data_IF_296525298298
#
_entry.id   IF_296525298298
#
_cell.length_a   1.000
_cell.length_b   1.000
_cell.length_c   1.000
_cell.angle_alpha   90.00
_cell.angle_beta   90.00
_cell.angle_gamma   90.00
#
_symmetry.space_group_name_H-M   'P 1'
#
loop_
_entity.id
_entity.type
_entity.pdbx_description
1 polymer ?
#
# COMPACT_ATOMS: atom_id res chain seq x y z
N UNK A 1 26.01 -19.27 -2.58
CA UNK A 1 25.84 -18.38 -1.82
C UNK A 1 27.43 -18.00 -1.76
N UNK A 2 27.59 -16.89 -2.29
CA UNK A 2 29.25 -16.27 -1.84
C UNK A 2 28.97 -15.30 -0.22
N UNK A 3 29.64 -16.40 0.55
CA UNK A 3 29.55 -15.36 1.91
C UNK A 3 30.02 -14.18 1.65
N UNK A 4 29.17 -13.18 2.41
CA UNK A 4 29.59 -11.41 2.56
C UNK A 4 30.69 -11.61 3.35
N UNK A 5 31.69 -10.80 2.55
CA UNK A 5 33.02 -10.66 3.77
C UNK A 5 32.77 -10.14 4.69
N UNK A 6 33.57 -10.27 6.13
CA UNK A 6 32.56 -9.58 7.62
C UNK A 6 34.09 -8.79 7.76
N UNK A 7 34.21 -7.90 8.56
CA UNK A 7 35.05 -7.15 9.63
C UNK A 7 36.33 -7.79 9.59
N UNK A 8 35.92 -9.42 10.39
CA UNK A 8 36.33 -10.14 10.98
C UNK A 8 37.33 -10.67 9.92
N UNK A 9 36.96 -10.74 8.97
CA UNK A 9 38.00 -11.42 7.89
C UNK A 9 39.05 -10.44 7.16
N UNK A 10 38.85 -9.24 6.99
CA UNK A 10 39.78 -7.92 7.64
C UNK A 10 40.72 -7.90 7.82
N UNK A 11 39.99 -7.89 9.31
CA UNK A 11 41.52 -8.12 10.52
C UNK A 11 42.25 -9.12 10.69
N UNK A 12 41.55 -10.06 10.11
CA UNK A 12 42.70 -11.67 10.26
C UNK A 12 43.76 -11.71 8.90
N UNK A 13 42.99 -10.72 8.05
CA UNK A 13 43.99 -10.95 6.58
C UNK A 13 45.07 -9.83 6.90
N UNK A 14 44.77 -9.40 7.67
CA UNK A 14 45.77 -7.67 7.99
C UNK A 14 46.63 -7.46 10.00
N UNK A 15 46.23 -8.90 10.61
CA UNK A 15 47.17 -9.26 11.70
C UNK A 15 46.45 -7.72 12.55
N UNK A 16 45.67 -7.22 12.22
CA UNK A 16 44.89 -6.35 13.43
C UNK A 16 43.57 -6.63 13.92
N UNK A 17 43.32 -5.93 15.08
CA UNK A 17 42.11 -5.92 16.21
C UNK A 17 40.96 -5.81 14.94
N UNK A 18 39.84 -6.07 15.42
CA UNK A 18 38.41 -5.68 14.60
C UNK A 18 37.97 -4.09 15.18
N UNK A 19 38.55 -3.82 16.12
CA UNK A 19 38.38 -2.40 16.19
C UNK A 19 38.93 -1.55 15.97
N UNK A 20 40.30 -2.18 15.39
CA UNK A 20 41.16 -1.22 14.48
C UNK A 20 40.54 -0.91 12.87
N UNK A 21 39.85 -2.23 12.31
CA UNK A 21 39.69 -2.21 11.12
C UNK A 21 38.43 -1.56 11.32
N UNK A 22 37.36 -1.45 12.41
CA UNK A 22 36.21 -0.78 12.80
C UNK A 22 36.37 0.91 12.22
N UNK A 23 37.84 0.88 13.35
CA UNK A 23 38.23 2.22 13.41
C UNK A 23 38.87 3.31 11.90
N UNK A 24 39.32 2.40 11.44
CA UNK A 24 39.75 3.11 10.29
C UNK A 24 38.72 3.04 8.69
N UNK A 25 37.54 1.77 9.23
CA UNK A 25 36.61 2.04 8.01
C UNK A 25 35.66 2.99 7.86
N UNK A 26 35.39 4.00 9.52
CA UNK A 26 34.48 4.56 9.71
C UNK A 26 35.32 5.95 10.02
N UNK A 27 36.21 6.11 10.02
CA UNK A 27 37.00 7.91 10.38
C UNK A 27 37.41 8.15 11.45
N UNK A 28 37.02 7.05 12.20
CA UNK A 28 37.44 7.20 14.09
C UNK A 28 39.29 7.79 14.35
N UNK A 29 39.12 8.41 15.24
CA UNK A 29 40.30 8.57 15.92
C UNK A 29 41.31 7.32 16.19
N UNK A 30 42.51 7.42 16.37
CA UNK A 30 43.15 6.34 17.00
C UNK A 30 43.74 4.88 16.16
N UNK A 31 43.53 5.09 14.80
CA UNK A 31 44.26 4.48 13.88
C UNK A 31 45.09 5.63 13.21
N UNK A 32 46.59 4.49 12.78
CA UNK A 32 47.59 5.29 12.21
C UNK A 32 47.26 5.24 10.97
N UNK A 33 47.70 6.55 10.00
CA UNK A 33 47.38 6.09 8.78
C UNK A 33 47.44 5.40 7.80
N UNK A 34 48.78 4.80 7.96
CA UNK A 34 49.09 3.79 6.70
C UNK A 34 48.40 2.43 7.29
N UNK A 35 47.83 2.33 8.53
CA UNK A 35 47.09 0.76 8.60
C UNK A 35 45.80 1.59 8.01
N UNK A 36 45.23 2.52 8.39
CA UNK A 36 44.16 2.95 7.82
C UNK A 36 44.04 2.67 6.40
N UNK A 37 45.05 3.24 5.74
CA UNK A 37 45.24 3.08 4.35
C UNK A 37 45.12 1.85 3.78
N UNK A 38 45.83 0.88 4.93
CA UNK A 38 45.92 -0.72 3.85
C UNK A 38 44.95 -1.34 4.52
N UNK A 39 43.65 -1.07 5.40
CA UNK A 39 42.32 -1.23 5.86
C UNK A 39 41.49 -0.97 4.62
N UNK A 40 41.44 0.46 4.20
CA UNK A 40 40.73 0.42 3.02
C UNK A 40 41.29 -0.33 2.00
N UNK A 41 42.23 -0.23 1.37
CA UNK A 41 42.92 -1.15 0.59
C UNK A 41 42.09 -2.74 0.36
N UNK A 42 42.46 -2.98 1.69
CA UNK A 42 41.98 -5.16 1.54
C UNK A 42 40.65 -4.98 2.02
N UNK A 43 39.57 -3.87 2.37
CA UNK A 43 38.16 -4.17 2.17
C UNK A 43 37.95 -3.81 0.62
N UNK A 44 38.11 -3.15 -0.11
CA UNK A 44 38.29 -2.85 -1.53
C UNK A 44 38.49 -4.20 -2.37
N UNK A 45 39.60 -4.78 -1.60
CA UNK A 45 40.32 -6.22 -3.12
C UNK A 45 39.21 -6.86 -2.06
N UNK A 46 38.84 -7.50 -0.77
CA UNK A 46 38.15 -8.39 -0.50
C UNK A 46 36.49 -8.23 -0.76
N UNK A 47 35.71 -7.07 -1.22
CA UNK A 47 34.62 -6.76 -1.83
C UNK A 47 33.77 -6.25 -0.87
N UNK A 48 33.99 -6.01 0.48
CA UNK A 48 33.38 -5.67 1.84
C UNK A 48 32.74 -4.80 1.32
N UNK A 49 31.14 -4.85 1.55
CA UNK A 49 30.43 -3.64 1.76
C UNK A 49 30.24 -3.24 3.49
N UNK A 50 29.98 -2.43 3.99
CA UNK A 50 29.39 -2.00 5.21
C UNK A 50 28.52 -2.82 5.25
N UNK A 51 27.83 -3.42 6.66
CA UNK A 51 26.41 -3.87 6.69
C UNK A 51 25.52 -2.16 6.96
N UNK A 52 24.97 -1.60 6.24
CA UNK A 52 23.98 -0.59 7.25
C UNK A 52 22.69 -0.62 8.27
N UNK A 53 22.72 -1.88 8.36
CA UNK A 53 21.86 -2.52 9.74
C UNK A 53 22.32 -3.00 10.60
N UNK A 54 23.62 -3.43 10.76
CA UNK A 54 24.43 -3.94 11.86
C UNK A 54 25.14 -2.42 12.41
N UNK A 55 25.38 -1.15 11.23
CA UNK A 55 25.76 -0.08 11.59
C UNK A 55 24.94 0.57 12.15
N UNK A 56 23.62 0.53 12.09
CA UNK A 56 22.44 0.94 12.69
C UNK A 56 22.21 0.46 14.18
N UNK A 57 22.12 -0.94 14.49
CA UNK A 57 21.76 -1.53 15.52
C UNK A 57 22.93 -1.13 16.63
N UNK A 58 24.15 -1.08 16.29
CA UNK A 58 25.10 -0.40 16.89
C UNK A 58 25.08 0.76 17.26
N UNK A 59 24.71 1.59 16.77
CA UNK A 59 24.09 2.93 17.02
C UNK A 59 23.51 3.57 18.15
N UNK A 60 22.55 2.67 18.40
CA UNK A 60 21.33 2.50 19.47
C UNK A 60 20.32 3.28 19.27
N UNK A 61 20.05 3.71 17.62
CA UNK A 61 19.18 5.01 17.43
C UNK A 61 17.63 4.63 17.11
N UNK A 62 17.40 5.22 17.66
CA UNK A 62 15.28 5.01 17.59
C UNK A 62 14.87 6.11 16.26
N UNK A 63 14.11 5.20 15.31
CA UNK A 63 13.88 5.73 14.72
C UNK A 63 12.21 5.65 14.33
N UNK A 64 11.44 6.64 14.36
CA UNK A 64 10.24 7.41 14.74
C UNK A 64 9.52 7.24 13.13
N UNK A 65 8.49 6.66 12.94
CA UNK A 65 7.90 6.62 11.84
C UNK A 65 6.29 7.28 11.89
N UNK A 66 5.39 8.21 11.71
CA UNK A 66 4.31 8.39 11.81
C UNK A 66 3.59 7.71 10.36
N UNK A 67 2.71 7.15 10.12
CA UNK A 67 1.77 6.44 9.24
C UNK A 67 0.49 7.00 9.34
N UNK A 68 -0.22 8.00 8.46
CA UNK A 68 -1.28 8.61 8.70
C UNK A 68 -2.18 8.15 7.37
N UNK A 69 -3.35 7.19 7.39
CA UNK A 69 -4.31 6.42 6.87
C UNK A 69 -5.53 7.26 6.88
N UNK A 70 -6.34 7.38 6.17
CA UNK A 70 -8.03 7.58 6.17
C UNK A 70 -8.70 6.60 7.34
N UNK A 71 -9.75 6.90 8.05
CA UNK A 71 -10.49 6.37 8.93
C UNK A 71 -11.43 5.54 8.01
N UNK A 72 -11.96 5.97 7.08
CA UNK A 72 -13.17 5.39 5.84
C UNK A 72 -12.83 4.23 5.25
N UNK A 73 -13.66 3.17 5.04
CA UNK A 73 -13.71 2.28 4.32
C UNK A 73 -12.45 1.30 4.95
N UNK A 74 -12.98 1.31 5.92
CA UNK A 74 -12.43 0.28 7.17
C UNK A 74 -12.07 -1.28 6.46
N UNK A 75 -12.83 -1.91 5.91
CA UNK A 75 -12.13 -3.10 4.89
C UNK A 75 -11.28 -3.17 3.99
N UNK A 76 -10.61 -1.78 3.23
CA UNK A 76 -9.96 -1.76 2.81
C UNK A 76 -8.53 -1.31 3.60
N UNK A 77 -8.58 0.05 4.65
CA UNK A 77 -8.27 0.61 4.99
C UNK A 77 -6.76 -0.70 5.86
N UNK A 78 -8.02 -1.08 6.96
CA UNK A 78 -7.26 -2.15 8.01
C UNK A 78 -6.37 -2.91 7.29
N UNK A 79 -6.86 -3.79 6.29
CA UNK A 79 -5.75 -4.07 5.47
C UNK A 79 -4.57 -3.68 5.29
N UNK A 80 -4.09 -2.40 4.69
CA UNK A 80 -3.20 -1.51 4.35
C UNK A 80 -2.25 -1.66 5.87
N UNK A 81 -3.39 -1.02 6.90
CA UNK A 81 -2.64 -1.01 8.03
C UNK A 81 -2.14 -2.37 8.88
N UNK A 82 -3.01 -3.58 8.78
CA UNK A 82 -1.86 -4.80 8.94
C UNK A 82 -1.43 -5.10 8.46
N UNK A 83 -0.84 -4.50 7.05
CA UNK A 83 0.63 -5.19 6.19
C UNK A 83 1.81 -4.23 6.90
N UNK A 84 0.87 -2.98 7.04
CA UNK A 84 2.14 -2.05 7.83
C UNK A 84 2.63 -2.11 9.29
N UNK A 85 1.79 -2.82 10.17
CA UNK A 85 1.52 -3.93 11.68
C UNK A 85 2.58 -4.40 11.45
N UNK A 86 2.48 -5.63 10.82
CA UNK A 86 3.67 -7.01 10.09
C UNK A 86 4.92 -6.80 10.04
N UNK A 87 4.80 -5.95 8.68
CA UNK A 87 6.30 -5.45 8.79
C UNK A 87 7.15 -4.41 9.89
N UNK A 88 6.05 -4.09 10.93
CA UNK A 88 6.67 -3.11 11.41
C UNK A 88 7.52 -4.00 12.62
N UNK A 89 6.65 -5.14 12.72
CA UNK A 89 7.12 -6.46 14.03
C UNK A 89 8.26 -7.02 13.27
N UNK A 90 8.74 -7.08 12.26
CA UNK A 90 10.01 -7.37 12.14
C UNK A 90 11.46 -6.53 12.30
N UNK A 91 10.93 -5.27 12.23
CA UNK A 91 11.84 -4.20 12.67
C UNK A 91 11.54 -4.03 13.80
N UNK A 92 10.89 -4.14 14.99
CA UNK A 92 10.59 -3.66 16.11
C UNK A 92 12.23 -4.05 16.44
N UNK A 93 12.74 -5.34 17.03
CA UNK A 93 14.15 -5.78 17.16
C UNK A 93 14.95 -4.43 16.60
N UNK A 94 14.91 -3.41 16.24
CA UNK A 94 15.80 -2.75 15.29
C UNK A 94 15.84 -1.23 15.92
N UNK A 95 14.74 -1.24 16.81
CA UNK A 95 14.50 0.15 17.41
C UNK A 95 13.66 1.07 16.62
N UNK A 96 12.64 0.33 15.53
CA UNK A 96 11.86 0.91 14.46
C UNK A 96 10.61 1.43 15.40
N UNK A 97 10.56 2.54 15.82
CA UNK A 97 8.83 2.70 16.31
C UNK A 97 7.63 3.03 15.37
N UNK A 98 6.48 2.67 14.80
CA UNK A 98 5.42 2.82 14.16
C UNK A 98 4.29 3.50 14.64
N UNK A 99 4.21 5.09 14.67
CA UNK A 99 3.10 5.29 14.96
C UNK A 99 2.03 5.29 13.94
N UNK A 100 0.50 4.57 14.64
CA UNK A 100 -0.45 4.76 13.44
C UNK A 100 -1.39 5.91 13.73
N UNK A 101 -1.72 6.79 12.82
CA UNK A 101 -2.53 8.15 13.21
C UNK A 101 -3.77 7.60 11.87
N UNK A 102 -5.01 8.20 11.99
CA UNK A 102 -6.12 8.14 11.32
C UNK A 102 -6.44 9.54 11.16
N UNK A 103 -6.76 10.08 9.71
CA UNK A 103 -7.94 11.23 9.58
C UNK A 103 -9.08 10.73 8.80
N UNK A 104 -10.20 11.55 8.73
CA UNK A 104 -11.68 11.19 8.70
C UNK A 104 -11.37 10.14 7.39
N UNK A 105 -11.24 11.16 6.08
CA UNK A 105 -11.15 10.43 4.68
C UNK A 105 -10.32 11.44 3.52
N UNK A 106 -10.28 10.25 2.81
CA UNK A 106 -9.47 11.27 1.68
C UNK A 106 -9.79 12.79 1.23
N UNK A 107 -8.83 13.64 0.83
CA UNK A 107 -9.45 14.46 0.47
C UNK A 107 -9.32 15.48 1.82
N UNK A 108 -9.70 14.94 2.64
CA UNK A 108 -10.16 15.67 4.28
C UNK A 108 -9.25 15.49 5.60
N UNK A 109 -8.79 16.48 5.85
CA UNK A 109 -8.13 16.23 7.56
C UNK A 109 -6.10 15.45 7.27
N UNK A 110 -5.87 15.41 6.07
CA UNK A 110 -4.83 14.85 5.77
C UNK A 110 -3.86 15.57 5.97
N UNK A 111 -4.38 17.05 5.35
CA UNK A 111 -3.22 17.65 5.95
C UNK A 111 -3.03 18.31 7.67
N UNK A 112 -3.70 18.41 8.17
CA UNK A 112 -3.71 18.26 9.62
C UNK A 112 -2.97 17.17 9.86
N UNK A 113 -3.21 15.79 9.85
CA UNK A 113 -1.95 14.66 10.33
C UNK A 113 -1.24 14.70 9.70
N UNK A 114 -0.79 15.46 8.78
CA UNK A 114 0.38 15.71 8.32
C UNK A 114 1.25 16.01 8.73
N UNK A 115 1.14 17.83 9.01
CA UNK A 115 1.57 18.94 9.78
C UNK A 115 1.98 18.61 11.29
N UNK A 116 1.04 17.64 11.90
CA UNK A 116 1.25 17.05 13.17
C UNK A 116 1.98 16.01 13.21
N UNK A 117 2.06 15.15 12.54
CA UNK A 117 3.35 14.29 12.24
C UNK A 117 5.44 15.00 12.02
N UNK A 118 4.84 16.31 11.60
CA UNK A 118 5.86 17.05 11.22
C UNK A 118 6.59 17.55 12.29
N UNK A 119 5.68 18.01 13.38
CA UNK A 119 5.69 18.78 14.59
C UNK A 119 6.38 17.79 15.52
N UNK A 120 5.52 16.44 15.52
CA UNK A 120 6.08 15.31 16.29
C UNK A 120 7.79 14.99 16.24
N UNK A 121 8.29 15.16 15.42
CA UNK A 121 9.89 15.03 14.83
C UNK A 121 10.11 13.41 14.69
N UNK A 122 9.34 13.11 13.66
CA UNK A 122 9.56 11.77 13.14
C UNK A 122 10.56 11.93 12.31
N UNK A 123 11.08 10.73 11.93
CA UNK A 123 12.14 10.22 10.82
C UNK A 123 11.61 10.19 9.99
N UNK A 124 10.37 9.94 9.29
CA UNK A 124 10.04 9.48 8.37
C UNK A 124 8.35 9.72 8.02
N UNK A 125 7.66 9.57 7.26
CA UNK A 125 6.28 9.62 7.03
C UNK A 125 5.55 8.98 6.17
N UNK A 126 4.98 7.84 6.41
CA UNK A 126 3.92 7.53 5.47
C UNK A 126 2.63 8.00 5.48
N UNK A 127 1.96 8.11 3.90
CA UNK A 127 0.57 9.32 3.69
C UNK A 127 0.12 8.47 2.77
N UNK A 128 -1.52 8.01 2.77
CA UNK A 128 -2.08 8.53 1.82
C UNK A 128 -2.92 9.59 0.91
N UNK A 129 -2.62 10.37 0.13
CA UNK A 129 -3.19 11.33 -0.12
C UNK A 129 -4.15 11.27 -1.38
N UNK A 130 -5.26 12.25 -0.74
CA UNK A 130 -6.39 12.63 -1.51
C UNK A 130 -6.08 13.48 -2.19
N UNK A 131 -5.66 14.94 -2.15
CA UNK A 131 -5.02 16.43 -2.30
C UNK A 131 -4.01 16.29 -2.28
N UNK A 132 -2.92 16.33 -3.73
CA UNK A 132 -1.75 16.51 -3.60
C UNK A 132 -1.37 17.86 -3.52
N UNK A 133 -2.45 18.62 -4.19
CA UNK A 133 -2.11 20.07 -4.30
C UNK A 133 -1.79 21.12 -2.73
N UNK A 134 -2.77 20.50 -1.98
CA UNK A 134 -3.16 20.85 -0.65
C UNK A 134 -1.63 20.71 0.10
N UNK A 135 -1.21 18.89 0.12
CA UNK A 135 0.20 18.59 0.76
C UNK A 135 1.61 19.31 -0.06
N UNK A 136 1.38 19.62 -1.26
CA UNK A 136 2.74 20.00 -1.52
C UNK A 136 3.62 20.93 -0.58
N UNK A 137 2.72 21.95 0.14
CA UNK A 137 3.63 22.78 0.62
C UNK A 137 4.06 21.82 1.88
N UNK A 138 3.28 21.23 3.01
CA UNK A 138 3.77 20.37 3.94
C UNK A 138 4.82 19.31 3.75
N UNK A 139 4.56 18.16 2.34
CA UNK A 139 5.69 17.48 2.09
C UNK A 139 7.27 18.20 1.64
N UNK A 140 6.90 19.61 0.69
CA UNK A 140 8.39 20.08 0.68
C UNK A 140 8.77 20.98 1.81
N UNK A 141 8.26 20.98 2.95
CA UNK A 141 8.99 21.20 4.36
C UNK A 141 9.72 20.10 5.41
N UNK A 142 9.01 18.87 4.62
CA UNK A 142 9.31 17.29 5.05
C UNK A 142 10.61 17.17 4.45
N UNK A 143 10.75 17.48 3.13
CA UNK A 143 12.03 17.66 2.23
C UNK A 143 12.80 18.42 3.01
N UNK A 144 12.88 19.73 3.13
CA UNK A 144 13.70 20.47 3.42
C UNK A 144 14.68 20.30 5.19
N UNK A 145 13.17 19.46 5.81
CA UNK A 145 14.12 19.09 7.39
C UNK A 145 14.38 17.90 6.92
N UNK A 146 14.73 17.15 5.88
CA UNK A 146 15.30 15.68 5.76
C UNK A 146 14.35 14.57 5.97
N UNK A 147 13.15 14.81 6.24
CA UNK A 147 11.88 13.67 6.63
C UNK A 147 11.42 13.08 5.51
N UNK A 148 11.53 12.06 4.74
CA UNK A 148 11.20 11.31 3.72
C UNK A 148 10.07 11.24 3.95
N UNK A 149 9.26 11.25 2.69
CA UNK A 149 7.84 11.40 2.73
C UNK A 149 7.60 9.69 1.69
N UNK A 150 6.58 9.23 1.57
CA UNK A 150 6.17 8.04 1.02
C UNK A 150 4.41 7.84 1.02
N UNK A 151 4.35 7.81 -0.22
CA UNK A 151 2.53 7.92 -0.15
C UNK A 151 2.37 6.45 -0.59
N UNK A 152 1.30 5.79 -0.08
CA UNK A 152 0.63 4.74 -0.07
C UNK A 152 -0.89 4.52 -0.68
N UNK A 153 -1.04 3.69 -1.51
CA UNK A 153 -2.07 3.69 -2.28
C UNK A 153 -2.64 4.60 -3.31
N UNK A 154 -1.85 5.77 -2.74
CA UNK A 154 -2.36 7.06 -3.92
C UNK A 154 -1.38 7.48 -3.71
N UNK A 155 -0.94 8.62 -5.10
CA UNK A 155 0.17 9.07 -5.51
C UNK A 155 -0.01 10.62 -5.13
N UNK A 156 1.52 11.43 -4.54
CA UNK A 156 1.62 12.73 -4.57
C UNK A 156 2.29 13.52 -6.00
N UNK A 157 1.93 12.79 -7.00
CA UNK A 157 2.42 13.59 -7.90
C UNK A 157 3.21 15.12 -8.10
N UNK A 158 4.02 15.55 -9.06
CA UNK A 158 5.28 16.89 -8.84
C UNK A 158 4.80 17.27 -7.10
N UNK A 159 5.39 16.61 -6.20
CA UNK A 159 5.76 16.71 -4.54
C UNK A 159 6.80 16.42 -5.11
N UNK A 160 7.72 16.57 -3.25
CA UNK A 160 9.10 16.04 -3.03
C UNK A 160 8.62 15.35 -2.32
N UNK A 161 8.28 14.36 -2.56
CA UNK A 161 8.02 12.59 -2.24
C UNK A 161 8.93 11.87 -2.67
N UNK A 162 9.68 10.82 -1.34
CA UNK A 162 10.40 10.20 -1.69
C UNK A 162 10.38 9.05 -2.67
N UNK A 163 9.12 8.51 -2.56
CA UNK A 163 8.61 7.25 -3.19
C UNK A 163 7.12 7.02 -3.69
N UNK A 164 6.38 6.76 -4.04
CA UNK A 164 4.78 6.04 -3.62
C UNK A 164 4.72 4.40 -3.78
N UNK A 165 4.43 3.62 -3.06
CA UNK A 165 3.80 2.33 -3.52
C UNK A 165 2.28 2.06 -3.30
N UNK A 166 1.81 2.33 -4.73
CA UNK A 166 0.35 1.89 -5.61
C UNK A 166 0.03 0.62 -6.36
N UNK A 167 -1.41 0.74 -6.36
CA UNK A 167 -1.73 -0.78 -7.41
C UNK A 167 -1.31 0.43 -8.81
N UNK A 168 -1.11 -0.42 -10.01
CA UNK A 168 -1.52 0.10 -11.54
C UNK A 168 -2.78 0.53 -11.59
N UNK A 169 -3.34 1.81 -11.22
CA UNK A 169 -4.43 2.08 -11.08
C UNK A 169 -5.13 2.62 -12.85
N UNK A 170 -4.19 2.47 -13.89
CA UNK A 170 -4.27 2.47 -15.31
C UNK A 170 -4.51 1.11 -15.83
N UNK A 171 -3.68 0.40 -15.45
CA UNK A 171 -3.57 -1.23 -15.70
C UNK A 171 -5.09 -1.80 -14.64
N UNK A 172 -5.61 -1.10 -13.99
CA UNK A 172 -6.75 -1.68 -13.37
C UNK A 172 -8.22 -1.60 -13.72
N UNK A 173 -8.21 0.07 -14.55
CA UNK A 173 -9.36 0.61 -14.86
C UNK A 173 -8.87 -0.36 -16.98
N UNK A 174 -8.01 -0.10 -17.05
CA UNK A 174 -7.84 -1.08 -18.58
C UNK A 174 -8.57 -2.79 -18.61
N UNK A 175 -8.31 -3.41 -17.16
CA UNK A 175 -8.52 -5.07 -17.37
C UNK A 175 -10.27 -4.61 -17.10
N UNK A 176 -10.67 -3.73 -16.30
CA UNK A 176 -11.74 -4.14 -15.97
C UNK A 176 -12.65 -3.77 -17.24
N UNK A 177 -12.34 -2.56 -17.98
CA UNK A 177 -12.65 -1.65 -19.27
C UNK A 177 -12.97 -3.38 -20.37
N UNK A 178 -11.42 -3.79 -20.21
CA UNK A 178 -11.40 -4.98 -21.33
C UNK A 178 -12.45 -5.83 -21.04
N UNK A 179 -12.45 -6.63 -19.24
CA UNK A 179 -13.77 -7.59 -19.38
C UNK A 179 -14.93 -7.02 -19.59
N UNK A 180 -14.77 -6.33 -18.94
CA UNK A 180 -16.40 -6.21 -19.91
C UNK A 180 -17.08 -6.13 -21.38
N UNK A 181 -16.21 -5.36 -21.73
CA UNK A 181 -15.97 -5.26 -23.13
C UNK A 181 -16.50 -7.01 -23.92
N UNK A 182 -15.77 -7.59 -23.39
CA UNK A 182 -15.28 -9.23 -24.41
C UNK A 182 -17.10 -9.91 -23.48
N UNK A 183 -16.86 -9.97 -21.74
CA UNK A 183 -18.25 -10.33 -20.99
C UNK A 183 -19.61 -10.00 -22.23
N UNK A 184 -20.08 -8.68 -22.75
CA UNK A 184 -21.31 -7.85 -23.38
C UNK A 184 -20.81 -8.19 -24.72
N UNK A 185 -19.79 -8.98 -25.22
CA UNK A 185 -20.12 -9.19 -26.87
C UNK A 185 -19.58 -7.65 -27.58
N UNK A 186 -19.00 -6.86 -27.27
CA UNK A 186 -19.26 -5.44 -27.93
C UNK A 186 -20.32 -4.91 -28.19
N UNK A 187 -21.33 -5.47 -26.98
CA UNK A 187 -22.82 -4.00 -27.53
C UNK A 187 -23.02 -3.70 -26.06
N UNK A 188 -23.69 -2.91 -26.01
CA UNK A 188 -24.56 -2.17 -24.73
C UNK A 188 -23.91 -1.02 -24.10
N UNK A 189 -24.94 -0.86 -22.84
CA UNK A 189 -24.45 0.32 -22.31
C UNK A 189 -23.47 0.45 -20.80
N UNK A 190 -22.84 0.59 -20.24
CA UNK A 190 -21.72 0.71 -19.00
C UNK A 190 -21.93 1.81 -17.84
N UNK A 191 -21.78 1.85 -17.48
CA UNK A 191 -21.58 3.02 -16.01
C UNK A 191 -20.54 2.48 -15.20
N UNK A 192 -19.72 3.48 -14.54
CA UNK A 192 -18.69 3.20 -13.54
C UNK A 192 -19.29 4.09 -12.47
N UNK A 193 -19.11 3.72 -11.24
CA UNK A 193 -19.51 4.18 -9.79
C UNK A 193 -18.10 4.29 -9.11
N UNK A 194 -17.22 5.37 -8.94
CA UNK A 194 -16.56 5.42 -8.61
C UNK A 194 -16.58 6.58 -7.12
N UNK A 195 -14.92 6.94 -6.55
CA UNK A 195 -15.23 7.46 -5.38
C UNK A 195 -14.94 8.83 -6.15
N UNK A 196 -13.70 9.53 -5.46
CA UNK A 196 -13.56 11.01 -5.95
C UNK A 196 -12.42 11.00 -7.48
N UNK A 197 -13.04 11.75 -8.48
CA UNK A 197 -12.25 11.55 -9.18
C UNK A 197 -11.21 12.93 -8.96
N UNK A 198 -11.28 14.21 -8.27
CA UNK A 198 -10.15 14.70 -7.58
C UNK A 198 -9.21 13.62 -7.01
N UNK A 199 -9.17 12.77 -7.18
CA UNK A 199 -8.30 11.57 -6.52
C UNK A 199 -7.49 10.88 -7.76
N UNK A 200 -5.67 11.25 -7.46
CA UNK A 200 -5.50 10.64 -9.18
C UNK A 200 -5.98 8.94 -9.54
N UNK A 201 -6.20 8.18 -8.35
CA UNK A 201 -6.04 6.94 -8.44
C UNK A 201 -7.43 6.81 -9.45
N UNK A 202 -8.70 7.14 -8.52
CA UNK A 202 -9.94 7.19 -9.06
C UNK A 202 -10.12 7.66 -10.57
N UNK A 203 -9.38 8.78 -10.95
CA UNK A 203 -9.27 9.96 -12.38
C UNK A 203 -8.35 8.60 -13.27
N UNK A 204 -7.37 7.87 -12.91
CA UNK A 204 -6.84 7.31 -14.07
C UNK A 204 -7.46 5.97 -13.56
N UNK A 205 -8.11 5.48 -12.94
CA UNK A 205 -8.69 4.24 -13.46
C UNK A 205 -10.22 4.03 -14.25
N UNK A 206 -10.57 5.41 -14.35
CA UNK A 206 -12.30 5.44 -15.07
C UNK A 206 -11.47 6.10 -16.50
N UNK A 207 -10.55 7.09 -16.44
CA UNK A 207 -10.08 7.27 -17.80
C UNK A 207 -9.21 6.07 -18.30
N UNK A 208 -8.54 4.87 -18.35
CA UNK A 208 -8.11 3.88 -18.69
C UNK A 208 -9.35 2.97 -19.46
N UNK A 209 -9.93 2.93 -18.08
CA UNK A 209 -11.68 2.16 -18.13
C UNK A 209 -11.84 2.25 -19.51
N UNK A 210 -12.81 3.58 -19.49
CA UNK A 210 -13.18 4.51 -20.95
C UNK A 210 -12.19 4.27 -22.29
N UNK A 211 -10.61 4.15 -21.87
CA UNK A 211 -9.95 4.43 -23.29
C UNK A 211 -10.20 2.63 -23.52
N UNK A 212 -9.96 1.59 -22.97
CA UNK A 212 -9.96 0.30 -22.87
C UNK A 212 -11.70 -0.04 -23.73
N UNK A 213 -12.23 0.39 -22.70
CA UNK A 213 -13.74 0.06 -23.83
C UNK A 213 -13.89 0.68 -25.09
N UNK A 214 -13.25 1.88 -25.41
CA UNK A 214 -13.06 2.56 -26.30
C UNK A 214 -12.70 1.54 -27.61
N UNK A 215 -11.41 0.94 -27.27
CA UNK A 215 -10.50 0.15 -27.90
C UNK A 215 -11.07 -1.27 -28.46
N UNK A 216 -11.11 -2.19 -27.28
CA UNK A 216 -12.15 -3.17 -28.00
C UNK A 216 -13.61 -3.54 -28.32
N UNK A 217 -14.30 -2.44 -28.01
CA UNK A 217 -15.87 -2.23 -28.01
C UNK A 217 -16.60 -1.15 -28.45
N UNK A 218 -16.14 -0.58 -29.31
CA UNK A 218 -16.10 0.72 -29.97
C UNK A 218 -18.12 0.91 -30.02
N UNK A 219 -18.79 0.03 -29.80
CA UNK A 219 -20.10 0.09 -29.75
C UNK A 219 -20.46 0.33 -28.96
N UNK A 220 -19.81 0.06 -27.61
CA UNK A 220 -20.17 -0.12 -25.67
C UNK A 220 -20.50 1.02 -25.78
N UNK A 221 -21.50 2.10 -25.11
CA UNK A 221 -22.00 3.27 -24.48
C UNK A 221 -20.80 3.53 -23.44
N UNK A 222 -20.07 3.89 -22.83
CA UNK A 222 -19.95 4.29 -21.34
C UNK A 222 -20.51 6.00 -21.19
N UNK A 223 -21.27 5.73 -19.91
CA UNK A 223 -21.69 6.59 -19.38
C UNK A 223 -21.10 7.61 -18.74
N UNK A 224 -21.36 9.11 -18.38
CA UNK A 224 -20.71 9.33 -17.34
C UNK A 224 -20.34 8.87 -16.26
N UNK A 225 -19.23 9.29 -15.20
CA UNK A 225 -19.25 8.73 -14.17
C UNK A 225 -19.77 9.15 -12.92
N UNK A 226 -20.31 8.05 -12.21
CA UNK A 226 -21.44 8.44 -10.72
C UNK A 226 -20.11 8.19 -9.64
N UNK A 227 -19.97 9.41 -9.28
CA UNK A 227 -19.09 9.82 -7.73
C UNK A 227 -20.25 9.50 -7.11
N UNK A 228 -19.44 8.89 -5.73
CA UNK A 228 -19.78 8.43 -4.70
C UNK A 228 -19.18 9.37 -3.16
N UNK A 229 -18.22 9.80 -3.51
CA UNK A 229 -17.06 10.70 -2.48
C UNK A 229 -16.47 9.60 -1.58
N UNK A 230 -16.66 8.40 -1.18
CA UNK A 230 -16.31 7.34 -0.81
C UNK A 230 -17.56 6.96 0.37
N UNK A 231 -18.84 7.74 0.17
CA UNK A 231 -19.42 7.95 0.92
C UNK A 231 -20.76 6.78 1.11
N UNK A 232 -20.92 6.02 1.98
CA UNK A 232 -22.01 4.52 2.04
C UNK A 232 -23.36 5.11 1.36
N UNK A 233 -24.25 6.73 2.07
CA UNK A 233 -25.05 6.69 1.87
C UNK A 233 -25.34 7.19 0.13
N UNK A 234 -24.36 7.89 0.10
CA UNK A 234 -24.12 8.74 -1.40
C UNK A 234 -24.33 7.72 -2.58
N UNK A 235 -23.05 6.41 -2.28
CA UNK A 235 -22.98 5.42 -3.03
C UNK A 235 -24.21 4.16 -3.24
N UNK A 236 -24.83 4.18 -2.01
CA UNK A 236 -26.50 3.39 -2.71
C UNK A 236 -27.21 4.44 -2.93
N UNK A 237 -27.63 5.93 -2.80
CA UNK A 237 -28.47 6.29 -3.42
C UNK A 237 -28.24 6.83 -4.90
N UNK A 238 -27.31 6.97 -4.92
CA UNK A 238 -26.93 7.50 -6.56
C UNK A 238 -26.73 6.03 -7.37
N UNK A 239 -26.64 4.82 -6.84
CA UNK A 239 -26.32 4.04 -7.60
C UNK A 239 -27.93 3.53 -7.59
N UNK A 240 -28.97 3.40 -6.77
CA UNK A 240 -30.40 3.13 -7.10
C UNK A 240 -30.79 4.17 -8.05
N UNK A 241 -30.73 5.28 -8.39
CA UNK A 241 -31.41 6.22 -8.84
C UNK A 241 -30.96 5.94 -9.95
N UNK A 242 -29.04 5.93 -10.49
CA UNK A 242 -28.80 5.05 -11.62
C UNK A 242 -29.79 4.11 -12.24
N UNK A 243 -29.86 3.15 -11.31
CA UNK A 243 -30.28 1.47 -12.14
C UNK A 243 -31.76 1.94 -12.13
N UNK A 244 -32.63 3.04 -11.87
CA UNK A 244 -33.82 3.20 -12.37
C UNK A 244 -34.33 3.73 -13.40
N UNK A 245 -33.24 4.64 -13.48
CA UNK A 245 -32.78 5.70 -14.96
C UNK A 245 -32.88 4.78 -16.24
N UNK A 246 -31.75 4.14 -15.70
CA UNK A 246 -31.00 3.46 -16.68
C UNK A 246 -31.52 1.40 -16.74
N UNK A 247 -33.08 1.46 -17.20
CA UNK A 247 -33.24 -0.25 -17.25
C UNK A 247 -32.40 -1.04 -18.17
N UNK A 248 -31.53 -0.06 -19.23
CA UNK A 248 -31.33 -0.83 -20.45
C UNK A 248 -29.51 -0.67 -19.87
N UNK A 249 -29.15 -0.58 -18.65
CA UNK A 249 -27.61 -0.54 -18.67
C UNK A 249 -27.28 -2.16 -18.60
N UNK A 250 -25.83 -2.77 -19.35
CA UNK A 250 -26.07 -3.96 -19.15
C UNK A 250 -24.09 -4.16 -18.46
N UNK A 251 -23.52 -3.29 -18.21
CA UNK A 251 -22.74 -3.31 -17.30
C UNK A 251 -22.26 -2.31 -16.24
N UNK A 252 -21.47 -2.85 -15.13
CA UNK A 252 -21.30 -2.01 -14.16
C UNK A 252 -19.61 -2.03 -13.79
N UNK A 253 -19.22 -1.33 -13.56
CA UNK A 253 -17.30 -1.19 -12.89
C UNK A 253 -17.79 -0.73 -11.56
N UNK A 254 -17.66 -0.89 -10.51
CA UNK A 254 -17.33 -0.36 -9.13
C UNK A 254 -16.20 -0.22 -9.24
N UNK A 255 -15.51 1.24 -9.15
CA UNK A 255 -13.99 1.04 -9.46
C UNK A 255 -13.73 1.83 -8.01
N UNK A 256 -14.37 1.68 -6.58
CA UNK A 256 -13.82 1.87 -5.42
C UNK A 256 -13.91 0.82 -4.51
N UNK A 257 -13.40 0.92 -3.46
CA UNK A 257 -13.34 -0.42 -2.90
C UNK A 257 -15.13 -0.09 -1.89
N UNK A 258 -15.49 0.82 -1.71
CA UNK A 258 -16.69 1.14 -1.23
C UNK A 258 -17.99 0.12 -1.91
N UNK A 259 -17.96 -0.63 -2.57
CA UNK A 259 -18.73 -1.39 -3.15
C UNK A 259 -19.83 -2.38 -2.67
N UNK A 260 -20.07 -2.40 -1.18
CA UNK A 260 -20.93 -2.87 -0.73
C UNK A 260 -22.42 -2.07 -0.56
N UNK A 261 -22.30 -0.85 -0.72
CA UNK A 261 -23.51 0.07 -0.48
C UNK A 261 -24.09 -0.20 -2.12
N UNK A 262 -23.30 -0.39 -2.99
CA UNK A 262 -23.82 -0.22 -4.45
C UNK A 262 -24.49 -1.79 -4.56
N UNK A 263 -24.04 -2.90 -4.04
CA UNK A 263 -24.39 -4.10 -4.07
C UNK A 263 -25.45 -4.31 -3.35
N UNK A 264 -25.62 -3.63 -2.61
CA UNK A 264 -27.10 -3.42 -1.66
C UNK A 264 -28.21 -3.03 -2.70
N UNK A 265 -28.28 -1.60 -3.47
CA UNK A 265 -28.83 -0.91 -4.18
C UNK A 265 -29.05 -1.56 -5.31
N UNK A 266 -28.24 -2.58 -6.17
CA UNK A 266 -28.71 -4.17 -6.63
C UNK A 266 -29.41 -4.74 -6.42
N UNK A 267 -29.20 -5.15 -4.98
CA UNK A 267 -30.24 -6.29 -4.42
C UNK A 267 -31.85 -5.43 -4.29
N UNK A 268 -31.68 -4.30 -3.69
CA UNK A 268 -32.75 -3.92 -3.98
C UNK A 268 -33.73 -3.23 -4.80
N UNK A 269 -33.58 -3.27 -5.81
CA UNK A 269 -33.84 -2.84 -7.27
C UNK A 269 -34.32 -3.81 -7.93
N UNK A 270 -33.60 -5.45 -7.75
CA UNK A 270 -34.08 -6.30 -8.61
C UNK A 270 -32.82 -6.72 -9.35
N UNK A 271 -31.31 -6.18 -9.22
CA UNK A 271 -30.86 -6.19 -10.40
C UNK A 271 -29.54 -7.07 -10.18
N UNK A 272 -29.48 -7.20 -9.13
CA UNK A 272 -28.22 -7.95 -8.97
C UNK A 272 -27.66 -9.49 -9.14
N UNK A 273 -28.78 -10.17 -9.45
CA UNK A 273 -29.16 -11.52 -10.47
C UNK A 273 -29.32 -11.63 -11.33
N UNK A 274 -29.66 -10.30 -12.14
CA UNK A 274 -29.89 -10.17 -13.51
C UNK A 274 -29.28 -9.86 -14.88
N UNK A 275 -29.50 -9.68 -16.16
CA UNK A 275 -28.22 -10.02 -16.81
C UNK A 275 -27.48 -8.61 -17.11
N UNK A 276 -26.89 -8.02 -15.72
CA UNK A 276 -26.24 -6.79 -15.78
C UNK A 276 -24.90 -7.38 -15.30
N UNK A 277 -23.89 -7.44 -15.80
CA UNK A 277 -22.41 -7.56 -15.71
C UNK A 277 -21.79 -6.59 -14.59
N UNK A 278 -21.72 -7.38 -13.39
CA UNK A 278 -21.05 -6.55 -12.55
C UNK A 278 -19.30 -6.80 -12.36
N UNK A 279 -18.54 -5.52 -12.24
CA UNK A 279 -17.22 -5.76 -11.92
C UNK A 279 -16.90 -5.23 -11.02
N UNK A 280 -16.12 -5.43 -9.57
CA UNK A 280 -15.81 -4.62 -8.30
C UNK A 280 -14.72 -4.08 -8.43
N UNK A 281 -14.48 -3.61 -7.12
CA UNK A 281 -12.74 -3.26 -6.82
C UNK A 281 -12.28 -3.71 -5.23
N UNK A 282 -11.03 -4.42 -5.16
CA UNK A 282 -10.87 -5.22 -3.97
C UNK A 282 -11.85 -6.80 -3.65
N UNK A 283 -11.50 -7.23 -2.56
CA UNK A 283 -11.97 -8.85 -1.95
C UNK A 283 -12.35 -8.30 -0.32
N UNK A 284 -13.25 -8.29 0.07
CA UNK A 284 -13.65 -8.36 1.09
C UNK A 284 -14.88 -9.23 2.45
N UNK A 285 -14.84 -9.80 3.41
CA UNK A 285 -15.83 -10.78 3.56
C UNK A 285 -16.85 -10.47 3.21
N UNK A 286 -17.67 -9.34 2.80
CA UNK A 286 -19.18 -8.93 2.22
C UNK A 286 -19.24 -9.52 0.62
N UNK A 287 -18.05 -9.13 -0.39
CA UNK A 287 -18.53 -9.60 -1.45
C UNK A 287 -18.40 -11.28 -1.56
N UNK A 288 -17.38 -11.96 -0.85
CA UNK A 288 -17.39 -13.37 -1.09
C UNK A 288 -18.90 -14.37 -1.95
N UNK A 289 -19.47 -14.08 -1.04
CA UNK A 289 -21.17 -14.37 -1.58
C UNK A 289 -21.38 -14.13 -3.17
N UNK A 290 -21.35 -12.89 -3.19
CA UNK A 290 -21.99 -12.29 -4.57
C UNK A 290 -20.88 -12.91 -5.65
N UNK A 291 -19.58 -13.13 -5.60
CA UNK A 291 -18.39 -13.97 -6.62
C UNK A 291 -19.14 -15.20 -6.59
N UNK A 292 -19.27 -16.02 -5.44
CA UNK A 292 -19.82 -17.50 -5.50
C UNK A 292 -20.85 -17.68 -6.41
N UNK A 293 -22.11 -16.97 -5.83
CA UNK A 293 -23.31 -16.76 -6.37
C UNK A 293 -22.80 -16.72 -8.02
N UNK A 294 -22.27 -15.78 -8.86
CA UNK A 294 -21.99 -15.25 -9.67
C UNK A 294 -22.89 -13.35 -10.39
N UNK A 295 -22.83 -13.13 -9.12
CA UNK A 295 -23.79 -11.64 -9.13
C UNK A 295 -22.45 -10.69 -9.15
N UNK A 296 -21.07 -11.14 -9.37
CA UNK A 296 -20.03 -10.13 -9.36
C UNK A 296 -18.75 -11.36 -10.19
N UNK A 297 -19.17 -10.84 -11.50
CA UNK A 297 -18.13 -11.53 -12.21
C UNK A 297 -16.97 -12.03 -12.23
N UNK A 298 -16.53 -10.71 -11.93
CA UNK A 298 -14.43 -10.49 -11.48
C UNK A 298 -14.94 -9.14 -10.20
N UNK A 299 -13.70 -9.23 -9.45
CA UNK A 299 -12.95 -8.01 -8.77
C UNK A 299 -11.83 -8.05 -8.76
N UNK A 300 -10.90 -6.42 -8.81
CA UNK A 300 -10.03 -5.87 -9.16
C UNK A 300 -9.22 -5.90 -8.04
N UNK A 301 -8.89 -6.75 -7.28
CA UNK A 301 -8.11 -7.20 -5.87
C UNK A 301 -6.50 -6.08 -5.84
N UNK A 302 -6.88 -4.68 -5.31
CA UNK A 302 -5.28 -3.96 -5.25
C UNK A 302 -4.63 -4.01 -4.55
N UNK A 303 -4.59 -5.65 -3.09
CA UNK A 303 -3.54 -5.89 -2.79
C UNK A 303 -2.52 -5.06 -1.40
N UNK A 304 -4.12 -4.36 -1.02
CA UNK A 304 -4.05 -3.15 0.25
C UNK A 304 -2.75 -3.43 1.29
N UNK A 305 -3.18 -5.13 1.59
CA UNK A 305 -1.61 -5.51 3.02
C UNK A 305 -0.04 -5.47 2.15
N UNK A 306 0.15 -5.91 0.95
CA UNK A 306 0.99 -5.78 0.32
C UNK A 306 1.94 -4.52 -0.01
N UNK A 307 0.96 -3.55 -0.46
CA UNK A 307 0.91 -1.93 -0.73
C UNK A 307 1.40 -1.26 0.78
N UNK A 308 1.05 -1.74 1.92
CA UNK A 308 1.06 -1.28 3.94
C UNK A 308 2.95 -1.87 3.74
N UNK A 309 3.01 -3.22 3.74
CA UNK A 309 3.72 -3.67 3.87
C UNK A 309 5.21 -3.22 3.48
N UNK A 310 4.90 -3.02 1.83
CA UNK A 310 6.38 -2.30 0.82
C UNK A 310 5.97 -1.01 1.23
N UNK A 311 5.29 -0.05 1.39
CA UNK A 311 5.64 1.37 2.07
C UNK A 311 6.42 1.48 3.04
N UNK A 312 5.84 0.70 4.13
CA UNK A 312 6.96 0.52 5.28
C UNK A 312 8.50 0.13 5.63
N UNK A 313 8.64 -0.80 4.50
CA UNK A 313 9.99 -1.65 4.03
C UNK A 313 11.18 -0.74 2.85
N UNK A 314 9.96 -0.05 2.21
CA UNK A 314 10.71 0.75 1.07
C UNK A 314 11.65 2.49 2.05
N UNK A 315 10.55 2.96 3.30
CA UNK A 315 10.87 3.51 3.75
C UNK A 315 12.07 3.24 5.11
N UNK A 316 12.02 2.07 5.81
CA UNK A 316 13.14 1.54 6.55
C UNK A 316 14.73 1.11 5.65
N UNK A 317 14.32 1.10 4.62
CA UNK A 317 15.60 0.54 3.67
C UNK A 317 16.30 1.98 3.38
N UNK A 318 15.52 2.90 2.87
CA UNK A 318 15.68 4.50 3.01
C UNK A 318 16.78 5.09 4.38
N UNK A 319 16.00 4.94 5.71
CA UNK A 319 16.35 5.70 6.55
C UNK A 319 17.64 4.39 7.07
N UNK A 320 17.21 3.44 6.88
CA UNK A 320 18.51 2.46 8.26
C UNK A 320 19.36 2.26 7.03
N UNK A 321 19.32 1.78 5.38
CA UNK A 321 20.38 1.12 4.51
C UNK A 321 20.70 2.19 3.83
N UNK A 322 20.18 3.87 3.74
CA UNK A 322 20.44 4.99 2.91
C UNK A 322 20.18 4.38 1.47
N UNK A 323 19.86 3.19 0.74
CA UNK A 323 19.19 2.82 -0.34
C UNK A 323 17.91 3.88 -0.72
N UNK A 324 18.72 4.31 -1.79
CA UNK A 324 17.22 5.06 -2.38
C UNK A 324 16.07 4.32 -2.96
N UNK A 325 14.56 4.39 -2.61
CA UNK A 325 13.67 3.70 -3.52
C UNK A 325 13.63 4.14 -5.07
N UNK A 326 13.33 3.17 -5.38
CA UNK A 326 12.62 3.77 -6.73
C UNK A 326 11.36 4.90 -7.05
N UNK A 327 11.17 5.79 -7.19
CA UNK A 327 9.99 6.90 -6.76
C UNK A 327 9.23 6.30 -7.53
N UNK A 328 8.62 5.15 -7.88
CA UNK A 328 7.22 4.53 -7.88
C UNK A 328 7.42 3.10 -7.98
N UNK A 329 6.59 2.53 -7.04
CA UNK A 329 6.45 1.02 -6.99
C UNK A 329 5.09 0.88 -7.03
N UNK A 330 4.85 0.54 -8.44
CA UNK A 330 3.66 0.19 -9.04
C UNK A 330 3.05 -1.28 -8.75
N UNK A 331 2.06 -2.10 -8.31
CA UNK A 331 1.46 -3.39 -8.50
C UNK A 331 0.73 -3.62 -9.18
N UNK A 332 0.94 -5.10 -9.78
CA UNK A 332 -0.36 -5.25 -11.20
C UNK A 332 -1.64 -5.75 -9.92
N UNK A 333 -2.41 -5.43 -10.27
CA UNK A 333 -3.95 -6.15 -9.73
C UNK A 333 -4.39 -7.71 -10.10
N UNK A 334 -4.67 -8.41 -9.05
CA UNK A 334 -4.77 -9.17 -9.75
C UNK A 334 -6.83 -9.38 -9.91
N UNK A 335 -6.80 -10.52 -11.03
CA UNK A 335 -8.06 -10.53 -11.51
C UNK A 335 -8.57 -11.97 -10.47
N UNK A 336 -9.63 -11.74 -9.66
CA UNK A 336 -10.23 -12.34 -9.07
C UNK A 336 -11.56 -12.53 -9.10
N UNK A 337 -11.78 -14.16 -9.88
CA UNK A 337 -13.13 -14.24 -10.09
C UNK A 337 -13.41 -15.70 -9.36
N UNK A 338 -14.90 -16.46 -9.59
CA UNK A 338 -15.18 -17.54 -8.64
C UNK A 338 -13.86 -18.81 -8.86
N UNK A 339 -13.76 -19.12 -9.95
CA UNK A 339 -12.28 -20.33 -10.50
C UNK A 339 -11.69 -19.97 -9.41
N UNK A 340 -10.80 -18.90 -9.02
CA UNK A 340 -9.49 -18.88 -8.40
C UNK A 340 -9.71 -17.86 -6.95
N UNK A 341 -11.21 -17.87 -6.60
CA UNK A 341 -11.36 -17.07 -5.14
C UNK A 341 -10.78 -17.65 -4.15
N UNK A 342 -10.93 -19.03 -4.10
CA UNK A 342 -10.36 -19.96 -2.89
C UNK A 342 -8.71 -19.94 -2.83
N UNK A 343 -8.28 -19.66 -3.89
CA UNK A 343 -6.59 -19.42 -3.37
C UNK A 343 -6.27 -17.92 -2.67
N UNK A 344 -7.33 -17.37 -2.75
CA UNK A 344 -7.21 -15.86 -2.06
C UNK A 344 -7.62 -16.14 -0.84
N UNK A 345 -8.50 -16.93 -0.16
CA UNK A 345 -9.19 -17.03 0.76
C UNK A 345 -8.58 -17.79 1.93
N UNK A 346 -7.61 -19.13 1.22
CA UNK A 346 -6.85 -19.60 2.30
C UNK A 346 -5.44 -19.15 2.90
N UNK A 347 -5.45 -17.75 1.85
CA UNK A 347 -4.18 -17.00 2.75
C UNK A 347 -4.97 -15.95 3.55
N UNK A 348 -6.38 -15.29 4.05
CA UNK A 348 -6.64 -14.85 4.39
C UNK A 348 -6.88 -15.31 5.49
N UNK A 349 -7.25 -16.68 5.80
CA UNK A 349 -7.43 -17.95 6.20
C UNK A 349 -6.33 -18.08 7.35
N UNK A 350 -5.33 -18.61 6.67
CA UNK A 350 -4.07 -18.86 6.82
C UNK A 350 -3.45 -17.88 7.94
N UNK A 351 -3.66 -16.76 7.56
CA UNK A 351 -3.61 -15.50 8.32
C UNK A 351 -4.27 -15.16 9.58
N UNK A 352 -5.62 -15.32 9.38
CA UNK A 352 -6.21 -15.02 10.65
C UNK A 352 -5.52 -16.41 11.78
N UNK A 353 -5.39 -17.33 11.93
CA UNK A 353 -4.95 -18.38 12.22
C UNK A 353 -3.58 -18.40 13.26
N UNK A 354 -2.88 -17.79 12.41
CA UNK A 354 -1.74 -17.30 12.74
C UNK A 354 -1.50 -16.28 13.49
N UNK A 355 -2.77 -15.31 13.89
CA UNK A 355 -2.80 -14.23 14.61
C UNK A 355 -3.44 -14.36 15.85
N UNK A 356 -4.27 -15.36 15.64
CA UNK A 356 -5.13 -15.96 16.89
C UNK A 356 -4.05 -17.12 17.46
N UNK A 357 -2.97 -17.90 17.07
CA UNK A 357 -2.27 -18.58 17.38
C UNK A 357 -0.88 -17.55 18.22
N UNK A 358 -0.52 -16.35 17.75
CA UNK A 358 0.29 -15.50 18.49
C UNK A 358 0.00 -14.67 19.54
N UNK A 359 -1.75 -14.23 19.51
CA UNK A 359 -2.32 -13.55 20.44
C UNK A 359 -2.57 -14.44 22.03
N UNK A 360 -2.81 -16.24 21.42
CA UNK A 360 -2.60 -16.59 22.23
C UNK A 360 -1.54 -16.79 23.28
N UNK A 361 -0.27 -17.00 22.16
CA UNK A 361 1.19 -17.48 23.12
C UNK A 361 1.62 -16.02 23.96
N UNK A 362 0.95 -14.67 23.65
CA UNK A 362 1.34 -13.80 24.02
C UNK A 362 0.71 -13.64 25.64
N UNK A 363 -0.33 -14.12 25.95
CA UNK A 363 -0.86 -14.17 27.19
C UNK A 363 0.04 -14.67 28.58
N UNK A 364 0.09 -13.47 29.40
CA UNK A 364 1.12 -13.99 30.41
C UNK A 364 0.14 -14.83 31.17
N UNK A 365 0.75 -16.24 31.78
CA UNK A 365 0.05 -17.25 32.71
C UNK A 365 0.67 -15.90 34.06
N UNK A 366 -0.85 -15.86 34.46
CA UNK A 366 -1.26 -15.19 35.93
C UNK A 366 -0.76 -16.61 36.62
N UNK A 367 0.44 -16.27 37.45
CA UNK A 367 1.09 -17.16 38.59
C UNK A 367 0.04 -17.02 39.51
N UNK A 368 -0.95 -17.82 40.03
CA UNK A 368 -1.42 -18.24 41.32
C UNK A 368 -0.24 -18.28 42.24
N UNK A 369 -0.31 -17.51 43.53
CA UNK A 369 0.15 -17.45 44.25
C UNK A 369 -0.89 -18.44 45.58
N UNK A 370 -0.44 -19.49 45.22
CA UNK A 370 -1.31 -19.91 46.90
C UNK A 370 -0.61 -19.94 47.75
N UNK A 371 -0.98 -18.91 49.30
CA UNK A 371 -1.00 -19.06 49.96
C UNK A 371 -0.99 -20.70 50.72
#
# INVERSE_FOLDING_TARGET
MSESTKIRDIAQALGVSIGTVDRALHDRRGVNPLTKSRVLQMAKTMGYQPNPAARFLSSKRRVRISVNLPAQIASFWDTVREGIDEEARTFAAFGIDVELHTFPRMGFGEQEAFDAALESKVNGIIIATGRPQDLRGSILKASRARIPVVSVVTDAPGTARLAVVSIDSPASGALAGELLSRLLQGQGKVAVVTGDLAITDHAEKYNSFRASVNAFSPSVQVMEPIQNHEDETEAYETCRTLLRAHPDLNGLYISTANSAPVLQALADVGRLNDHLTVITTDLFPALIPHIESGAVVATLYQRPKSQGQLALRMLNEFLVGGRCPSHQLRLAPHVIMKSNLSFFLDRISMESEMEESNAFAATPKLRKESS
#
